data_IF_655931198816
#
_entry.id   IF_655931198816
#
_cell.length_a   1.000
_cell.length_b   1.000
_cell.length_c   1.000
_cell.angle_alpha   90.00
_cell.angle_beta   90.00
_cell.angle_gamma   90.00
#
_symmetry.space_group_name_H-M   'P 1'
#
loop_
_entity.id
_entity.type
_entity.pdbx_description
1 polymer ?
#
# COMPACT_ATOMS: atom_id res chain seq x y z
N UNK A 1 20.86 -8.06 -14.29
CA UNK A 1 21.95 -6.73 -14.21
C UNK A 1 22.49 -7.26 -13.19
N UNK A 2 23.85 -7.11 -13.30
CA UNK A 2 24.78 -7.51 -12.74
C UNK A 2 25.11 -6.46 -11.87
N UNK A 3 25.17 -6.42 -10.39
CA UNK A 3 25.52 -5.26 -9.40
C UNK A 3 26.72 -4.98 -9.36
N UNK A 4 27.72 -4.36 -10.14
CA UNK A 4 28.42 -3.85 -10.05
C UNK A 4 29.25 -3.17 -9.16
N UNK A 5 29.90 -4.07 -8.16
CA UNK A 5 30.67 -3.20 -6.77
C UNK A 5 31.67 -2.87 -6.99
N UNK A 6 31.07 -1.60 -6.69
CA UNK A 6 32.28 0.17 -6.04
C UNK A 6 32.80 -0.35 -5.14
N UNK A 7 34.52 -0.53 -4.73
CA UNK A 7 34.97 -0.41 -3.91
C UNK A 7 34.89 0.94 -3.18
N UNK A 8 34.67 0.75 -2.22
CA UNK A 8 34.62 1.88 -1.40
C UNK A 8 36.33 2.87 -1.20
N UNK A 9 36.64 4.27 -1.14
CA UNK A 9 37.97 5.00 -1.01
C UNK A 9 38.58 4.00 0.52
N UNK A 10 39.63 4.07 0.25
CA UNK A 10 40.58 3.37 1.69
C UNK A 10 40.78 5.05 2.35
N UNK A 11 40.42 4.83 3.59
CA UNK A 11 40.09 5.65 4.55
C UNK A 11 41.30 5.80 5.52
N UNK A 12 41.93 4.75 5.93
CA UNK A 12 42.96 4.63 6.73
C UNK A 12 44.13 4.22 6.34
N UNK A 13 45.28 4.09 7.21
CA UNK A 13 46.30 3.68 6.80
C UNK A 13 47.13 2.04 7.77
N UNK A 14 45.70 1.46 7.90
CA UNK A 14 46.03 -0.17 8.53
C UNK A 14 46.22 -0.88 7.56
N UNK A 15 47.33 -1.25 7.51
CA UNK A 15 47.91 -2.96 6.29
C UNK A 15 46.76 -4.04 6.20
N UNK A 16 45.81 -4.02 7.85
CA UNK A 16 44.99 -5.19 7.69
C UNK A 16 43.34 -5.49 7.62
N UNK A 17 43.21 -3.90 6.92
CA UNK A 17 41.73 -3.63 6.75
C UNK A 17 41.50 -3.54 5.76
N UNK A 18 40.71 -4.02 4.59
CA UNK A 18 40.60 -3.25 3.11
C UNK A 18 39.98 -1.86 3.19
N UNK A 19 39.25 -1.15 4.14
CA UNK A 19 38.56 -0.14 4.50
C UNK A 19 40.20 0.86 5.20
N UNK A 20 40.68 0.33 5.80
CA UNK A 20 42.28 0.89 6.14
C UNK A 20 42.63 1.92 7.27
N UNK A 21 40.70 1.69 7.98
CA UNK A 21 40.39 1.83 9.16
C UNK A 21 41.19 1.12 10.30
N UNK A 22 41.82 0.88 11.40
CA UNK A 22 42.35 0.14 12.17
C UNK A 22 41.24 -0.51 12.63
N UNK A 23 41.40 -2.31 12.54
CA UNK A 23 39.99 -3.02 13.93
C UNK A 23 40.12 -2.30 14.76
N UNK A 24 38.80 -2.35 15.51
CA UNK A 24 38.56 -1.89 16.67
C UNK A 24 39.16 -2.78 17.90
N UNK A 25 39.80 -1.66 18.71
CA UNK A 25 40.13 -2.46 19.93
C UNK A 25 39.78 -3.14 20.80
N UNK A 26 40.60 -4.53 21.05
CA UNK A 26 40.31 -5.91 21.46
C UNK A 26 40.02 -5.11 23.14
N UNK A 27 39.33 -5.09 23.76
CA UNK A 27 39.85 -5.38 25.23
C UNK A 27 39.22 -6.16 25.90
N UNK A 28 40.68 -6.59 26.76
CA UNK A 28 40.59 -7.73 27.61
C UNK A 28 40.35 -7.10 29.17
N UNK A 29 39.09 -7.18 29.67
CA UNK A 29 38.97 -6.54 30.78
C UNK A 29 40.24 -7.45 31.83
N UNK A 30 41.27 -6.63 32.53
CA UNK A 30 42.69 -7.05 33.18
C UNK A 30 41.53 -7.78 34.29
N UNK A 31 42.88 -8.62 33.54
CA UNK A 31 42.87 -10.15 35.08
C UNK A 31 41.84 -11.09 34.76
N UNK A 32 40.84 -11.33 33.52
CA UNK A 32 40.28 -12.09 33.43
C UNK A 32 40.52 -12.96 32.16
N UNK A 33 40.46 -14.81 32.67
CA UNK A 33 40.77 -15.68 31.44
C UNK A 33 39.89 -15.79 30.19
N UNK A 34 38.73 -14.66 30.08
CA UNK A 34 37.81 -14.79 29.19
C UNK A 34 38.92 -14.26 27.74
N UNK A 35 37.95 -14.96 26.51
CA UNK A 35 38.27 -14.63 25.53
C UNK A 35 37.85 -13.24 24.94
N UNK A 36 38.81 -12.58 24.24
CA UNK A 36 38.26 -11.02 23.83
C UNK A 36 37.18 -10.67 22.88
N UNK A 37 36.42 -10.00 23.18
CA UNK A 37 35.28 -9.86 22.41
C UNK A 37 35.10 -8.34 21.79
N UNK A 38 34.11 -8.17 20.95
CA UNK A 38 33.76 -6.92 20.77
C UNK A 38 32.43 -6.15 21.52
N UNK A 39 32.49 -5.14 21.95
CA UNK A 39 32.26 -4.09 22.90
C UNK A 39 30.10 -4.16 22.31
N UNK A 40 29.78 -4.55 21.26
CA UNK A 40 28.17 -5.14 20.74
C UNK A 40 27.65 -5.67 19.98
N UNK A 41 28.27 -6.68 19.69
CA UNK A 41 28.15 -8.13 18.78
C UNK A 41 27.59 -9.19 19.72
N UNK A 42 26.50 -9.90 18.79
CA UNK A 42 26.15 -11.25 19.33
C UNK A 42 27.23 -12.26 18.74
N UNK A 43 27.97 -12.99 19.57
CA UNK A 43 29.12 -13.22 19.21
C UNK A 43 29.48 -14.19 17.83
N UNK A 44 30.06 -12.89 17.04
CA UNK A 44 30.28 -13.16 15.39
C UNK A 44 30.64 -14.40 15.51
N UNK A 45 29.80 -15.40 14.64
CA UNK A 45 30.42 -16.58 13.88
C UNK A 45 31.62 -17.11 13.93
N UNK A 46 32.28 -15.74 13.08
CA UNK A 46 33.40 -15.80 12.43
C UNK A 46 34.53 -15.56 13.23
N UNK A 47 34.54 -15.54 14.72
CA UNK A 47 35.54 -14.79 15.73
C UNK A 47 37.00 -14.78 15.27
N UNK A 48 38.45 -15.50 15.61
CA UNK A 48 39.74 -15.44 14.76
C UNK A 48 39.76 -15.92 13.66
N UNK A 49 38.38 -16.60 13.12
CA UNK A 49 38.16 -17.65 12.21
C UNK A 49 38.20 -16.41 10.95
N UNK A 50 38.31 -15.49 11.20
CA UNK A 50 38.13 -14.50 9.87
C UNK A 50 39.30 -14.59 8.96
N UNK A 51 40.81 -14.61 10.28
CA UNK A 51 41.89 -14.98 9.67
C UNK A 51 41.92 -16.31 9.01
N UNK A 52 42.14 -16.62 7.79
CA UNK A 52 42.88 -17.88 7.23
C UNK A 52 43.51 -18.50 8.10
N UNK A 53 44.62 -18.41 8.23
CA UNK A 53 45.71 -18.97 9.48
C UNK A 53 45.59 -19.13 10.39
N UNK A 54 44.35 -18.83 11.16
CA UNK A 54 44.10 -19.28 12.27
C UNK A 54 43.01 -20.32 12.15
N UNK A 55 42.38 -20.16 11.44
CA UNK A 55 41.44 -21.18 10.45
C UNK A 55 41.88 -22.76 10.18
N UNK A 56 43.04 -22.71 9.64
CA UNK A 56 43.54 -23.91 9.37
C UNK A 56 44.34 -24.78 10.41
N UNK A 57 44.65 -23.49 11.87
CA UNK A 57 45.35 -24.14 13.09
C UNK A 57 43.99 -25.19 14.08
N UNK A 58 42.69 -24.93 13.56
CA UNK A 58 41.38 -25.41 14.37
C UNK A 58 41.49 -24.68 15.75
N UNK A 59 40.17 -25.25 16.29
CA UNK A 59 39.86 -24.56 17.54
C UNK A 59 40.50 -24.89 18.52
N UNK A 60 40.98 -24.09 19.34
CA UNK A 60 41.31 -24.05 20.84
C UNK A 60 40.50 -25.33 21.98
N UNK A 61 40.66 -26.27 22.78
CA UNK A 61 39.59 -26.60 23.89
C UNK A 61 38.79 -25.94 24.09
N UNK A 62 39.28 -24.57 25.18
CA UNK A 62 38.49 -23.49 25.53
C UNK A 62 37.71 -22.87 24.36
N UNK A 63 37.88 -23.07 23.07
CA UNK A 63 36.48 -22.26 22.17
C UNK A 63 35.86 -23.22 22.04
N UNK A 64 36.34 -24.81 21.61
CA UNK A 64 35.34 -26.32 21.71
C UNK A 64 34.37 -26.10 22.46
N UNK A 65 35.05 -25.89 24.05
CA UNK A 65 33.82 -25.96 25.32
C UNK A 65 32.79 -24.73 25.23
N UNK A 66 33.11 -23.44 24.43
CA UNK A 66 32.78 -22.07 24.54
C UNK A 66 31.58 -22.34 23.38
N UNK A 67 32.03 -22.69 22.11
CA UNK A 67 31.34 -23.49 20.98
C UNK A 67 30.04 -24.53 21.15
N UNK A 68 30.67 -24.89 21.76
CA UNK A 68 29.27 -26.50 22.34
C UNK A 68 27.73 -25.52 23.55
N UNK A 69 28.77 -24.85 24.15
CA UNK A 69 27.97 -24.04 25.11
C UNK A 69 26.73 -22.96 24.59
N UNK A 70 27.59 -22.41 23.21
CA UNK A 70 26.46 -21.41 22.48
C UNK A 70 25.48 -21.83 21.67
N UNK A 71 25.64 -23.33 20.69
CA UNK A 71 25.40 -24.22 19.72
C UNK A 71 23.71 -24.59 21.02
N UNK A 72 23.91 -24.63 22.18
CA UNK A 72 23.31 -25.90 23.09
C UNK A 72 22.20 -23.94 23.73
N UNK A 73 22.82 -23.07 23.76
CA UNK A 73 21.76 -21.86 24.06
C UNK A 73 21.03 -21.14 22.87
N UNK A 74 21.27 -21.76 21.53
CA UNK A 74 20.32 -21.66 20.39
C UNK A 74 18.89 -22.47 20.22
N UNK A 75 19.21 -23.32 21.18
CA UNK A 75 18.05 -24.46 21.40
C UNK A 75 16.25 -23.61 22.04
N UNK A 76 15.53 -23.14 21.39
CA UNK A 76 14.74 -22.45 22.44
C UNK A 76 14.30 -23.66 23.03
N UNK A 77 13.74 -22.84 24.14
CA UNK A 77 12.42 -23.70 24.81
C UNK A 77 11.16 -24.73 23.98
N UNK A 78 10.86 -26.00 24.72
CA UNK A 78 10.29 -26.26 23.97
C UNK A 78 8.50 -25.90 23.75
N UNK A 79 8.59 -24.65 25.21
CA UNK A 79 7.41 -23.80 24.82
C UNK A 79 7.51 -22.83 24.00
N UNK A 80 8.10 -22.36 23.37
CA UNK A 80 8.82 -21.04 22.12
C UNK A 80 8.52 -21.73 20.80
N UNK A 81 7.97 -21.20 19.74
CA UNK A 81 7.30 -19.27 20.24
C UNK A 81 5.85 -19.52 20.84
N UNK A 82 5.97 -18.33 22.03
CA UNK A 82 4.83 -18.44 22.74
C UNK A 82 3.18 -17.80 21.57
N UNK A 83 3.13 -18.28 20.97
CA UNK A 83 1.62 -17.49 20.39
C UNK A 83 0.69 -16.93 21.32
N UNK A 84 0.64 -15.31 21.54
CA UNK A 84 -0.09 -14.95 22.43
C UNK A 84 -1.70 -14.52 21.44
N UNK A 85 -2.65 -15.55 21.60
CA UNK A 85 -3.80 -15.16 20.76
C UNK A 85 -4.35 -14.11 20.78
N UNK A 86 -4.27 -13.10 22.21
CA UNK A 86 -4.66 -12.08 22.01
C UNK A 86 -4.38 -10.62 21.50
N UNK A 87 -2.94 -11.12 21.12
CA UNK A 87 -1.86 -10.46 20.55
C UNK A 87 -2.74 -10.41 18.96
N UNK A 88 -3.16 -11.15 18.25
CA UNK A 88 -3.43 -11.91 16.98
C UNK A 88 -5.01 -11.42 16.88
N UNK A 89 -5.60 -11.93 17.83
CA UNK A 89 -6.99 -11.83 17.44
C UNK A 89 -7.13 -10.40 17.47
N UNK A 90 -8.35 -10.48 16.58
CA UNK A 90 -9.25 -8.88 15.79
C UNK A 90 -10.40 -8.79 17.34
N UNK A 91 -10.02 -7.63 18.01
CA UNK A 91 -11.01 -7.29 18.58
C UNK A 91 -12.65 -6.36 18.26
N UNK A 92 -12.32 -6.51 17.04
CA UNK A 92 -13.48 -5.97 15.95
C UNK A 92 -14.54 -6.84 16.10
N UNK A 93 -15.43 -6.50 16.34
CA UNK A 93 -16.61 -7.28 16.28
C UNK A 93 -17.49 -7.30 14.63
N UNK A 94 -17.66 -6.69 14.24
CA UNK A 94 -18.25 -6.22 12.81
C UNK A 94 -17.02 -6.84 12.03
N UNK A 95 -16.38 -6.61 12.35
CA UNK A 95 -14.56 -6.91 11.19
C UNK A 95 -14.53 -8.80 11.19
N UNK A 96 -15.25 -9.44 12.71
CA UNK A 96 -15.17 -10.73 12.75
C UNK A 96 -16.33 -11.46 12.12
N UNK A 97 -17.45 -10.97 12.32
CA UNK A 97 -18.63 -10.88 11.59
C UNK A 97 -19.07 -10.99 10.14
N UNK A 98 -18.24 -10.01 9.64
CA UNK A 98 -18.40 -10.04 8.30
C UNK A 98 -17.29 -10.61 7.56
N UNK A 99 -15.95 -11.23 8.21
CA UNK A 99 -14.94 -12.23 7.78
C UNK A 99 -15.54 -13.66 8.02
N UNK A 100 -16.38 -13.84 8.81
CA UNK A 100 -17.02 -15.36 9.50
C UNK A 100 -16.88 -16.03 8.18
N UNK A 101 -18.27 -15.69 7.62
CA UNK A 101 -18.35 -16.48 6.38
C UNK A 101 -17.57 -17.35 5.36
N UNK A 102 -16.69 -16.22 4.91
CA UNK A 102 -15.32 -16.15 4.26
C UNK A 102 -14.31 -17.00 4.83
N UNK A 103 -14.04 -16.91 5.90
CA UNK A 103 -13.07 -17.44 6.91
C UNK A 103 -13.47 -19.27 6.46
N UNK A 104 -14.49 -19.54 7.33
CA UNK A 104 -15.09 -20.96 6.96
C UNK A 104 -14.91 -21.32 5.65
N UNK A 105 -15.47 -20.38 4.88
CA UNK A 105 -15.76 -21.24 3.33
C UNK A 105 -14.20 -21.47 3.21
N UNK A 106 -13.20 -20.75 3.23
CA UNK A 106 -11.74 -20.41 2.88
C UNK A 106 -11.26 -22.11 4.01
N UNK A 107 -11.22 -22.34 5.32
CA UNK A 107 -11.18 -23.67 6.34
C UNK A 107 -11.20 -24.48 5.64
N UNK A 108 -12.90 -24.88 5.48
CA UNK A 108 -13.42 -25.83 5.29
C UNK A 108 -13.54 -26.76 3.52
N UNK A 109 -13.39 -25.48 2.74
CA UNK A 109 -13.28 -25.93 1.18
C UNK A 109 -12.57 -25.50 0.49
N UNK A 110 -11.66 -23.99 0.42
CA UNK A 110 -10.70 -23.46 -0.31
C UNK A 110 -9.45 -24.38 -0.18
N UNK A 111 -8.89 -24.27 0.95
CA UNK A 111 -7.53 -24.71 1.33
C UNK A 111 -7.92 -26.10 1.46
N UNK A 112 -8.36 -27.61 1.58
CA UNK A 112 -8.25 -28.72 1.32
C UNK A 112 -8.11 -28.75 -0.35
N UNK A 113 -8.89 -28.26 -0.96
CA UNK A 113 -9.49 -28.59 -2.62
C UNK A 113 -7.98 -27.73 -3.24
N UNK A 114 -7.52 -26.57 -3.16
CA UNK A 114 -7.06 -25.75 -3.90
C UNK A 114 -5.62 -25.35 -3.46
N UNK A 115 -5.42 -26.31 -1.81
CA UNK A 115 -4.19 -26.13 -1.31
C UNK A 115 -4.23 -24.05 -0.82
N UNK A 116 -2.98 -23.97 0.01
CA UNK A 116 -2.47 -22.64 0.33
C UNK A 116 -2.81 -21.50 -0.03
N UNK A 117 -1.83 -21.21 -1.55
CA UNK A 117 -1.83 -20.43 -2.34
C UNK A 117 -3.03 -19.86 -2.75
N UNK A 118 -3.85 -20.86 -4.08
CA UNK A 118 -4.82 -20.64 -4.74
C UNK A 118 -5.83 -20.24 -3.54
N UNK A 119 -6.11 -20.98 -2.36
CA UNK A 119 -6.69 -20.36 -1.51
C UNK A 119 -7.23 -19.78 -1.47
N UNK A 120 -5.95 -19.11 -1.18
CA UNK A 120 -5.69 -17.16 -0.20
C UNK A 120 -6.10 -16.43 -1.39
N UNK A 121 -5.86 -16.80 -2.69
CA UNK A 121 -5.92 -15.98 -4.38
C UNK A 121 -7.71 -16.00 -4.05
N UNK A 122 -8.30 -16.68 -3.98
CA UNK A 122 -9.72 -16.91 -4.40
C UNK A 122 -10.54 -16.34 -2.91
N UNK A 123 -10.30 -16.36 -1.40
CA UNK A 123 -10.75 -15.90 -0.26
C UNK A 123 -10.26 -14.31 -0.55
N UNK A 124 -9.22 -13.97 -1.07
CA UNK A 124 -9.24 -11.80 -1.22
C UNK A 124 -10.10 -11.72 -2.29
N UNK A 125 -10.09 -12.17 -3.52
CA UNK A 125 -10.28 -12.30 -4.95
C UNK A 125 -11.88 -11.68 -5.06
N UNK A 126 -12.39 -12.84 -4.68
CA UNK A 126 -14.09 -13.29 -5.11
C UNK A 126 -14.85 -11.95 -4.17
N UNK A 127 -14.37 -12.13 -3.60
CA UNK A 127 -15.50 -11.07 -2.65
C UNK A 127 -15.37 -9.52 -2.85
N UNK A 128 -13.92 -9.19 -3.43
CA UNK A 128 -13.96 -8.19 -4.00
C UNK A 128 -14.55 -8.01 -5.19
N UNK A 129 -14.82 -9.02 -5.97
CA UNK A 129 -14.82 -8.77 -7.11
C UNK A 129 -16.97 -8.73 -7.32
N UNK A 130 -17.05 -9.39 -6.26
CA UNK A 130 -18.82 -8.94 -6.10
C UNK A 130 -19.00 -7.99 -5.61
N UNK A 131 -18.78 -7.69 -4.59
CA UNK A 131 -18.64 -6.43 -4.46
C UNK A 131 -18.59 -5.07 -5.16
N UNK A 132 -17.25 -4.79 -6.03
CA UNK A 132 -17.42 -4.18 -6.94
C UNK A 132 -18.27 -4.64 -8.01
N UNK A 133 -18.82 -5.63 -8.49
CA UNK A 133 -19.81 -5.80 -8.92
C UNK A 133 -21.14 -5.33 -8.64
N UNK A 134 -21.20 -5.71 -7.48
CA UNK A 134 -22.34 -4.40 -6.73
C UNK A 134 -22.63 -3.67 -6.75
N UNK A 135 -21.47 -2.67 -6.12
CA UNK A 135 -21.38 -1.28 -6.19
C UNK A 135 -21.38 -1.04 -7.70
N UNK A 136 -21.29 -1.22 -8.76
CA UNK A 136 -21.52 -0.90 -10.41
C UNK A 136 -22.87 -0.71 -10.48
N UNK A 137 -23.74 -2.18 -10.69
CA UNK A 137 -24.71 -2.57 -10.46
C UNK A 137 -25.85 -1.39 -9.68
N UNK A 138 -25.69 -1.02 -8.39
CA UNK A 138 -26.10 -0.66 -8.01
C UNK A 138 -25.87 1.38 -8.62
N UNK A 139 -24.59 2.03 -8.50
CA UNK A 139 -24.40 3.05 -9.17
C UNK A 139 -24.96 3.17 -11.01
N UNK A 140 -25.07 2.17 -11.62
CA UNK A 140 -25.74 2.02 -12.67
C UNK A 140 -26.97 2.07 -12.74
N UNK A 141 -27.79 1.28 -11.53
CA UNK A 141 -29.32 1.46 -11.37
C UNK A 141 -29.59 2.94 -10.82
N UNK A 142 -29.22 3.31 -9.91
CA UNK A 142 -29.11 4.90 -9.06
C UNK A 142 -28.95 5.91 -10.56
N UNK A 143 -28.21 5.83 -11.90
CA UNK A 143 -27.59 6.18 -12.70
C UNK A 143 -29.15 6.44 -14.02
N UNK A 144 -29.31 4.98 -13.74
CA UNK A 144 -30.63 5.01 -14.80
C UNK A 144 -31.77 5.16 -14.47
N UNK A 145 -32.30 5.19 -13.07
CA UNK A 145 -33.99 5.52 -12.47
C UNK A 145 -33.49 6.72 -12.05
N UNK A 146 -32.67 7.03 -11.04
CA UNK A 146 -32.56 8.44 -10.30
C UNK A 146 -32.27 9.59 -11.24
N UNK A 147 -32.25 9.88 -12.46
CA UNK A 147 -31.90 11.13 -12.93
C UNK A 147 -32.65 11.69 -12.57
N UNK A 148 -32.25 13.45 -12.56
CA UNK A 148 -32.65 14.37 -11.59
C UNK A 148 -33.59 15.19 -12.76
N UNK A 149 -34.58 14.70 -12.94
CA UNK A 149 -35.45 14.91 -14.06
C UNK A 149 -36.65 16.17 -13.48
N UNK A 150 -37.29 17.29 -14.28
CA UNK A 150 -38.36 17.89 -13.43
C UNK A 150 -38.98 17.49 -12.78
N UNK A 151 -39.63 16.79 -12.47
CA UNK A 151 -40.35 15.01 -12.06
C UNK A 151 -40.04 15.07 -10.28
N UNK A 152 -38.63 14.77 -10.70
CA UNK A 152 -37.81 14.34 -9.65
C UNK A 152 -36.22 15.20 -8.90
N UNK A 153 -36.70 16.09 -8.05
CA UNK A 153 -35.67 17.05 -7.89
C UNK A 153 -34.13 16.64 -6.87
N UNK A 154 -34.52 15.30 -6.96
CA UNK A 154 -33.11 14.33 -6.51
C UNK A 154 -32.55 13.62 -7.42
N UNK A 155 -31.21 13.34 -7.16
CA UNK A 155 -30.55 12.18 -8.46
C UNK A 155 -29.15 12.96 -9.14
N UNK A 156 -28.62 12.51 -10.15
CA UNK A 156 -27.39 12.80 -10.55
C UNK A 156 -28.19 13.54 -11.89
N UNK A 157 -27.62 14.78 -11.82
CA UNK A 157 -28.03 15.71 -13.31
C UNK A 157 -26.87 15.20 -14.10
N UNK A 158 -27.46 14.67 -15.78
CA UNK A 158 -26.96 14.59 -16.55
C UNK A 158 -27.06 15.85 -17.51
N UNK A 159 -26.35 16.37 -17.89
CA UNK A 159 -25.87 17.22 -18.60
C UNK A 159 -25.50 16.41 -19.82
N UNK A 160 -26.30 16.88 -21.53
CA UNK A 160 -25.70 16.49 -22.74
C UNK A 160 -23.92 16.57 -22.89
N UNK A 161 -23.61 15.63 -23.20
CA UNK A 161 -22.26 16.47 -23.79
C UNK A 161 -22.48 17.12 -24.17
N UNK A 162 -21.35 18.20 -24.57
CA UNK A 162 -21.36 19.05 -25.68
C UNK A 162 -20.51 18.40 -26.51
N UNK A 163 -21.36 18.79 -28.06
CA UNK A 163 -20.65 17.90 -29.30
C UNK A 163 -19.46 18.87 -29.40
N UNK A 164 -18.59 17.93 -29.56
CA UNK A 164 -17.01 18.30 -29.99
C UNK A 164 -17.21 18.02 -31.56
N UNK A 165 -16.99 19.15 -32.57
CA UNK A 165 -16.73 19.13 -34.24
C UNK A 165 -15.12 19.36 -34.18
N UNK A 166 -14.80 18.16 -34.31
CA UNK A 166 -13.48 18.20 -34.96
C UNK A 166 -12.77 18.94 -36.07
N UNK A 167 -13.74 19.50 -37.15
CA UNK A 167 -13.06 19.74 -38.30
C UNK A 167 -13.83 21.35 -38.02
N UNK A 168 -14.28 22.01 -36.99
CA UNK A 168 -15.21 23.12 -36.68
C UNK A 168 -14.39 24.16 -37.50
N UNK A 169 -12.88 24.68 -37.39
CA UNK A 169 -12.45 25.64 -38.22
C UNK A 169 -12.42 25.76 -40.52
N UNK A 170 -12.59 24.60 -40.56
CA UNK A 170 -12.74 24.37 -41.93
C UNK A 170 -14.26 24.62 -42.23
N UNK A 171 -15.21 23.78 -41.64
CA UNK A 171 -16.52 24.48 -41.77
C UNK A 171 -17.01 25.81 -41.50
N UNK A 172 -16.55 26.53 -40.72
CA UNK A 172 -16.83 27.86 -40.32
C UNK A 172 -15.93 28.44 -41.79
N UNK A 173 -14.57 28.36 -42.30
CA UNK A 173 -13.96 29.02 -43.25
C UNK A 173 -14.91 28.41 -44.45
N UNK A 174 -15.42 27.36 -44.82
CA UNK A 174 -16.66 26.89 -46.06
C UNK A 174 -17.92 27.60 -46.29
N UNK A 175 -18.50 27.53 -44.66
CA UNK A 175 -20.03 27.99 -44.47
C UNK A 175 -19.40 28.68 -43.31
N UNK A 176 -19.33 30.02 -43.13
CA UNK A 176 -19.44 30.83 -41.44
C UNK A 176 -20.62 31.25 -41.68
N UNK A 177 -20.70 30.69 -39.90
CA UNK A 177 -21.92 30.78 -38.73
C UNK A 177 -23.35 29.87 -39.30
N UNK A 178 -22.78 28.61 -40.24
CA UNK A 178 -23.39 27.22 -40.47
C UNK A 178 -23.89 26.81 -39.22
N UNK A 179 -22.18 26.49 -38.23
CA UNK A 179 -22.46 25.71 -36.98
C UNK A 179 -23.13 26.37 -35.74
N UNK A 180 -23.29 27.71 -35.63
CA UNK A 180 -24.14 28.77 -35.14
C UNK A 180 -25.81 28.26 -35.50
N UNK A 181 -26.01 28.15 -36.87
CA UNK A 181 -27.39 28.14 -36.94
C UNK A 181 -27.51 26.24 -37.28
N UNK A 182 -27.15 25.33 -36.96
CA UNK A 182 -27.49 24.21 -37.45
C UNK A 182 -26.93 23.17 -35.64
N UNK A 183 -26.29 24.24 -34.87
CA UNK A 183 -25.92 23.41 -33.67
C UNK A 183 -27.26 24.03 -32.61
N UNK A 184 -28.25 23.20 -32.43
CA UNK A 184 -29.28 23.36 -31.32
C UNK A 184 -27.93 24.33 -29.64
N UNK A 185 -28.40 25.49 -29.50
CA UNK A 185 -27.75 25.45 -28.06
C UNK A 185 -28.66 26.25 -27.60
N UNK A 186 -29.13 24.87 -26.47
CA UNK A 186 -29.73 24.94 -25.10
C UNK A 186 -29.92 26.49 -24.10
N UNK A 187 -29.14 26.77 -24.56
CA UNK A 187 -28.60 28.25 -23.63
C UNK A 187 -28.80 29.77 -24.50
N UNK A 188 -28.78 29.50 -25.71
CA UNK A 188 -29.10 30.67 -26.58
C UNK A 188 -30.50 31.38 -26.25
N UNK A 189 -31.89 30.42 -26.15
CA UNK A 189 -33.03 30.77 -25.89
C UNK A 189 -33.18 30.96 -24.26
N UNK A 190 -31.98 30.91 -23.27
CA UNK A 190 -32.13 30.78 -21.77
C UNK A 190 -33.00 30.11 -21.29
N UNK A 191 -33.12 28.18 -21.99
CA UNK A 191 -33.89 27.21 -21.27
C UNK A 191 -32.47 27.08 -20.37
N UNK A 192 -32.55 27.64 -18.65
CA UNK A 192 -32.04 26.95 -17.65
C UNK A 192 -32.74 25.76 -17.21
N UNK A 193 -31.72 24.93 -17.12
CA UNK A 193 -32.33 23.32 -16.32
C UNK A 193 -33.13 23.93 -15.14
N UNK A 194 -34.50 22.89 -15.21
CA UNK A 194 -35.84 23.19 -14.25
C UNK A 194 -35.05 23.05 -12.82
N UNK A 195 -33.86 23.38 -12.74
CA UNK A 195 -33.55 23.43 -11.41
C UNK A 195 -33.47 24.97 -11.02
N UNK A 196 -35.04 25.68 -10.15
CA UNK A 196 -35.14 26.88 -9.74
C UNK A 196 -34.20 27.67 -8.98
N UNK A 197 -32.85 26.97 -8.82
CA UNK A 197 -31.96 27.32 -8.16
C UNK A 197 -31.28 28.99 -8.78
N UNK A 198 -31.87 29.66 -9.77
CA UNK A 198 -31.40 30.87 -10.43
C UNK A 198 -33.35 31.37 -10.11
N UNK A 199 -33.35 31.43 -9.31
CA UNK A 199 -34.35 32.71 -8.96
C UNK A 199 -33.72 34.26 -8.62
N UNK A 200 -33.40 34.63 -10.06
CA UNK A 200 -33.52 35.97 -10.55
C UNK A 200 -34.71 36.18 -10.74
N UNK A 201 -35.22 36.90 -10.13
CA UNK A 201 -36.67 37.25 -10.25
C UNK A 201 -36.47 38.43 -10.95
N UNK A 202 -37.64 38.31 -11.88
CA UNK A 202 -37.23 39.46 -12.92
C UNK A 202 -38.41 40.81 -12.26
N UNK A 203 -38.97 41.00 -11.57
CA UNK A 203 -39.51 41.56 -10.93
C UNK A 203 -38.27 42.44 -9.86
N UNK A 204 -38.12 43.52 -10.28
CA UNK A 204 -37.59 44.66 -9.75
C UNK A 204 -38.04 44.90 -8.56
N UNK A 205 -38.15 44.55 -7.36
CA UNK A 205 -38.65 44.83 -6.03
C UNK A 205 -38.29 46.35 -5.38
N UNK A 206 -37.33 47.22 -6.08
CA UNK A 206 -36.66 47.87 -5.66
C UNK A 206 -36.26 48.07 -4.28
N UNK A 207 -35.33 49.36 -3.91
CA UNK A 207 -34.49 49.26 -3.07
C UNK A 207 -34.99 48.66 -1.41
N UNK A 208 -34.53 47.56 -0.76
CA UNK A 208 -35.17 46.90 0.49
C UNK A 208 -34.94 47.86 1.59
N UNK A 209 -36.47 48.77 2.42
CA UNK A 209 -36.03 49.26 3.12
C UNK A 209 -35.63 49.23 4.49
N UNK A 210 -35.22 47.63 4.79
CA UNK A 210 -34.80 47.64 5.82
C UNK A 210 -33.28 47.65 6.35
N UNK A 211 -32.97 48.46 7.13
CA UNK A 211 -31.30 48.99 7.45
C UNK A 211 -30.69 47.62 7.96
N UNK A 212 -30.94 46.62 7.65
CA UNK A 212 -29.81 45.54 8.32
C UNK A 212 -29.20 44.37 7.00
#
# INVERSE_FOLDING_TARGET
MGNQYVKPPREGSSPYTRSGIPPPTTLKKSGSDLPSHRFNDPMSLELHMADERVRAAGLSPAEREWRMKWVKDQHLHPDEPIVVDAVHRQLNPIRVLYRWPWDKLYMHFLKPTFGVYYGTVIRVTVPKVILTFLALETMYYYWKYEVKDWQHLRGIETMPLKQVITNAKEIEAKYPGLIARGLDDPARHGYYSPTFDKRTAYLDVGVTQRPW
#
